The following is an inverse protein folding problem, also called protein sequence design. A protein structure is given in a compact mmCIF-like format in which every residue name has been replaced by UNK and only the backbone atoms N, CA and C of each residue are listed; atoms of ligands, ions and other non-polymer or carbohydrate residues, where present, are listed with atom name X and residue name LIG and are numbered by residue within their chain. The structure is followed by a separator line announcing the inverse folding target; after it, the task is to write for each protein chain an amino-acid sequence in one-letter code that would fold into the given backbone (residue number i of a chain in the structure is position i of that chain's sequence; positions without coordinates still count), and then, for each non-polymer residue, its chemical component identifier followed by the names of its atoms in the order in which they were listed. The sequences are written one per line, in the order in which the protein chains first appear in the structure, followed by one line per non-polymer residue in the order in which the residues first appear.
data_IF_144116722392
#
_entry.id   IF_144116722392
#
_cell.length_a   1.000
_cell.length_b   1.000
_cell.length_c   1.000
_cell.angle_alpha   90.00
_cell.angle_beta   90.00
_cell.angle_gamma   90.00
#
_symmetry.space_group_name_H-M   'P 1'
#
loop_
_entity.id
_entity.type
_entity.pdbx_description
1 polymer ?
#
# COMPACT_ATOMS: atom_id res chain seq x y z
N UNK A 1 9.29 -0.48 17.44
CA UNK A 1 8.62 -0.63 16.33
C UNK A 1 9.12 0.19 15.42
N UNK A 2 9.04 0.02 14.56
CA UNK A 2 9.70 1.02 13.34
C UNK A 2 8.55 1.37 12.49
N UNK A 3 7.50 2.12 12.14
CA UNK A 3 6.43 2.38 11.35
C UNK A 3 7.38 3.27 10.40
N UNK A 4 7.27 2.79 8.97
CA UNK A 4 7.93 3.52 8.23
C UNK A 4 6.92 4.30 7.43
N UNK A 5 7.35 5.81 6.44
CA UNK A 5 5.86 6.15 6.24
C UNK A 5 6.44 6.98 4.52
N UNK A 6 6.11 6.68 3.30
CA UNK A 6 6.77 7.16 2.39
C UNK A 6 5.48 7.90 1.49
N UNK A 7 5.96 9.13 0.82
CA UNK A 7 4.52 9.40 0.02
C UNK A 7 5.23 9.22 -1.28
N UNK A 8 4.08 8.56 -2.57
CA UNK A 8 3.96 7.57 -3.47
C UNK A 8 2.55 8.46 -4.42
N UNK A 9 3.81 8.02 -5.48
CA UNK A 9 3.13 8.53 -6.42
C UNK A 9 2.47 8.18 -7.48
N UNK A 10 0.97 8.23 -7.93
CA UNK A 10 -0.16 7.28 -8.28
C UNK A 10 -0.93 7.56 -9.38
N UNK A 11 -1.30 7.30 -10.23
CA UNK A 11 -2.06 6.95 -11.04
C UNK A 11 -3.77 6.65 -10.92
N UNK A 12 -4.75 7.29 -11.07
CA UNK A 12 -5.56 7.06 -10.43
C UNK A 12 -6.59 7.50 -11.82
N UNK A 13 -7.19 6.78 -12.31
CA UNK A 13 -7.98 6.70 -13.92
C UNK A 13 -7.19 7.39 -14.78
N UNK A 14 -6.24 7.31 -14.79
CA UNK A 14 -4.74 7.79 -15.42
C UNK A 14 -4.41 9.11 -15.11
N UNK A 15 -5.49 9.67 -14.31
CA UNK A 15 -4.78 10.76 -13.48
C UNK A 15 -3.87 10.70 -12.33
N UNK A 16 -2.65 11.63 -12.71
CA UNK A 16 -1.56 11.94 -10.85
C UNK A 16 -2.18 12.10 -10.08
N UNK A 17 -1.87 11.46 -9.17
CA UNK A 17 -2.54 11.80 -7.65
C UNK A 17 -1.03 11.49 -6.76
N UNK A 18 -1.50 11.81 -5.70
CA UNK A 18 -0.09 11.25 -4.74
C UNK A 18 -1.40 10.68 -3.31
N UNK A 19 -0.55 9.45 -2.71
CA UNK A 19 -0.93 8.63 -1.55
C UNK A 19 0.21 8.39 -0.60
N UNK A 20 0.31 7.89 0.36
CA UNK A 20 0.92 7.84 1.69
C UNK A 20 1.02 6.11 2.13
N UNK A 21 1.99 5.52 1.57
CA UNK A 21 2.41 4.08 2.32
C UNK A 21 2.96 3.80 2.93
N UNK A 22 2.63 3.00 4.17
CA UNK A 22 2.87 3.03 5.52
C UNK A 22 3.67 1.13 5.69
N UNK A 23 4.53 0.80 6.37
CA UNK A 23 4.88 -0.70 6.36
C UNK A 23 5.79 -0.63 7.68
N UNK A 24 5.42 -1.59 8.13
CA UNK A 24 5.62 -2.16 9.49
C UNK A 24 5.42 -3.77 9.76
N UNK A 25 6.13 -4.14 11.06
CA UNK A 25 5.99 -5.53 11.12
C UNK A 25 5.08 -5.69 11.91
N UNK A 26 3.87 -6.65 12.41
CA UNK A 26 3.09 -7.32 13.05
C UNK A 26 3.72 -7.60 14.17
N UNK A 27 2.87 -8.31 15.07
CA UNK A 27 3.55 -8.97 16.69
C UNK A 27 3.91 -9.98 16.09
N UNK A 28 2.82 -10.74 14.68
CA UNK A 28 3.67 -12.00 14.59
C UNK A 28 4.47 -12.04 13.78
N UNK A 29 5.72 -11.28 13.25
CA UNK A 29 6.31 -10.34 12.57
C UNK A 29 6.41 -10.60 11.02
N UNK A 30 4.96 -10.59 10.40
CA UNK A 30 3.97 -10.74 9.48
C UNK A 30 4.52 -9.31 8.80
N UNK A 31 4.65 -8.82 7.86
CA UNK A 31 4.83 -7.71 6.82
C UNK A 31 3.34 -6.94 6.85
N UNK A 32 3.25 -5.71 7.01
CA UNK A 32 1.66 -4.84 6.78
C UNK A 32 1.92 -3.77 6.34
N UNK A 33 1.54 -3.92 4.84
CA UNK A 33 1.55 -2.40 4.55
C UNK A 33 0.28 -1.70 4.43
N UNK A 34 0.04 -0.60 4.87
CA UNK A 34 -0.97 0.31 4.68
C UNK A 34 -1.02 1.79 3.11
N UNK A 35 -1.67 2.02 2.41
CA UNK A 35 -1.80 2.41 1.69
C UNK A 35 -3.15 3.68 1.62
N UNK A 36 -2.53 4.35 1.60
CA UNK A 36 -3.82 5.62 2.27
C UNK A 36 -3.87 6.84 0.81
N UNK A 37 -5.01 6.81 0.44
CA UNK A 37 -5.31 7.86 -0.95
C UNK A 37 -6.43 8.45 -0.95
N UNK A 38 -6.04 9.62 -1.17
CA UNK A 38 -7.68 9.99 -1.38
C UNK A 38 -8.56 10.27 0.03
N UNK A 39 -9.82 9.23 0.38
CA UNK A 39 -10.15 8.93 1.28
C UNK A 39 -10.29 7.66 1.33
N UNK A 40 -9.40 6.92 0.33
CA UNK A 40 -9.27 5.18 0.78
C UNK A 40 -8.23 4.86 1.62
N UNK A 41 -8.31 3.61 2.49
CA UNK A 41 -7.03 3.05 2.76
C UNK A 41 -7.09 1.39 2.64
N UNK A 42 -6.12 1.13 2.08
CA UNK A 42 -5.94 -0.40 1.66
C UNK A 42 -4.90 -0.90 3.05
N UNK A 43 -4.98 -2.14 3.65
CA UNK A 43 -3.90 -2.42 4.39
C UNK A 43 -4.27 -4.27 3.83
N UNK A 44 -2.87 -4.93 3.04
CA UNK A 44 -2.27 -6.44 3.05
C UNK A 44 -1.72 -6.09 4.10
N UNK A 45 -1.41 -7.73 4.92
CA UNK A 45 -0.80 -7.96 5.46
C UNK A 45 -0.23 -9.97 4.77
N UNK A 46 1.31 -10.34 4.63
CA UNK A 46 1.97 -11.39 4.08
C UNK A 46 2.76 -11.43 5.29
N UNK A 47 3.50 -12.51 4.04
CA UNK A 47 4.93 -13.07 4.72
C UNK A 47 6.10 -12.30 5.08
N UNK A 48 6.13 -11.09 3.81
CA UNK A 48 7.28 -10.52 3.41
C UNK A 48 6.36 -9.19 2.94
N UNK A 49 7.41 -8.00 2.55
CA UNK A 49 7.19 -6.77 2.25
C UNK A 49 6.47 -6.95 0.81
N UNK A 50 7.12 -7.68 -0.26
CA UNK A 50 7.25 -8.05 -1.69
C UNK A 50 5.93 -8.41 -1.76
N UNK A 51 5.50 -9.18 -1.22
CA UNK A 51 4.25 -10.05 -1.30
C UNK A 51 3.05 -9.18 -0.74
N UNK A 52 3.19 -8.42 0.31
CA UNK A 52 2.25 -7.40 0.63
C UNK A 52 2.01 -6.50 -0.47
N UNK A 53 2.91 -5.87 -0.83
CA UNK A 53 2.76 -5.03 -1.73
C UNK A 53 2.35 -5.46 -3.18
N UNK A 54 2.48 -6.67 -3.54
CA UNK A 54 1.78 -7.11 -4.55
C UNK A 54 0.50 -7.32 -4.58
N UNK A 55 0.20 -7.34 -3.39
CA UNK A 55 -1.65 -7.84 -3.14
C UNK A 55 -2.28 -6.48 -3.10
N UNK A 56 -1.41 -5.28 -2.97
CA UNK A 56 -1.63 -4.16 -2.80
C UNK A 56 -1.74 -3.34 -4.54
N UNK A 57 -1.50 -4.37 -4.99
CA UNK A 57 -1.00 -3.88 -6.35
C UNK A 57 -2.47 -4.31 -7.05
N UNK A 58 -2.53 -5.71 -6.87
CA UNK A 58 -3.67 -6.55 -7.46
C UNK A 58 -4.74 -5.86 -7.21
N UNK A 59 -5.31 -5.44 -5.62
CA UNK A 59 -6.34 -4.17 -5.09
C UNK A 59 -6.47 -3.25 -6.29
N UNK A 60 -5.51 -2.51 -6.23
CA UNK A 60 -5.54 -1.08 -7.11
C UNK A 60 -5.30 -1.41 -8.95
N UNK A 61 -5.33 -2.58 -9.39
CA UNK A 61 -5.14 -3.01 -10.64
C UNK A 61 -7.07 -2.94 -10.96
N UNK A 62 -7.61 -4.15 -10.04
CA UNK A 62 -9.27 -4.12 -9.72
C UNK A 62 -10.37 -2.37 -10.15
N UNK A 63 -9.17 -1.56 -9.70
CA UNK A 63 -10.11 0.15 -9.38
C UNK A 63 -9.46 0.66 -10.26
N UNK A 64 -8.80 0.37 -11.46
CA UNK A 64 -8.35 1.31 -12.37
C UNK A 64 -7.19 2.10 -11.80
N UNK A 65 -6.43 1.74 -10.71
CA UNK A 65 -4.97 2.91 -10.08
C UNK A 65 -3.71 1.94 -10.14
N UNK A 66 -3.08 2.96 -10.29
CA UNK A 66 -1.36 1.95 -10.15
C UNK A 66 -0.76 3.42 -9.40
N UNK A 67 0.32 2.37 -8.87
CA UNK A 67 1.48 3.31 -8.03
C UNK A 67 2.91 2.32 -8.29
#
# INVERSE_FOLDING_TARGET
MNEKTKIVAMLIDNLKAEGSISYSLTDNNEAQIILSYERKKLVQIARDFFEALCLIRLQLEAENTMI
#
